data_IF_319532986287
#
_entry.id   IF_319532986287
#
_cell.length_a   1.000
_cell.length_b   1.000
_cell.length_c   1.000
_cell.angle_alpha   90.00
_cell.angle_beta   90.00
_cell.angle_gamma   90.00
#
_symmetry.space_group_name_H-M   'P 1'
#
loop_
_entity.id
_entity.type
_entity.pdbx_description
1 polymer ?
#
# COMPACT_ATOMS: atom_id res chain seq x y z
N UNK A 1 -55.65 20.35 -34.06
CA UNK A 1 -54.53 20.86 -34.80
C UNK A 1 -53.07 21.01 -34.09
N UNK A 2 -52.36 20.10 -34.36
CA UNK A 2 -50.87 19.76 -34.12
C UNK A 2 -50.26 21.19 -34.59
N UNK A 3 -49.45 21.58 -33.19
CA UNK A 3 -48.75 22.93 -33.82
C UNK A 3 -47.14 22.82 -34.80
N UNK A 4 -47.11 23.21 -35.89
CA UNK A 4 -46.49 23.00 -36.78
C UNK A 4 -44.95 23.34 -35.92
N UNK A 5 -43.93 21.94 -35.76
CA UNK A 5 -42.70 22.19 -35.08
C UNK A 5 -41.76 23.20 -35.84
N UNK A 6 -41.63 24.02 -37.16
CA UNK A 6 -41.05 25.32 -37.68
C UNK A 6 -41.29 26.16 -36.74
N UNK A 7 -42.48 26.44 -35.79
CA UNK A 7 -42.89 27.79 -35.09
C UNK A 7 -41.95 27.85 -33.35
N UNK A 8 -41.45 26.39 -33.47
CA UNK A 8 -40.58 26.66 -31.85
C UNK A 8 -39.48 26.60 -31.43
N UNK A 9 -38.61 26.84 -33.05
CA UNK A 9 -37.24 27.24 -33.64
C UNK A 9 -36.63 28.54 -32.92
N UNK A 10 -37.75 29.49 -32.74
CA UNK A 10 -37.24 31.12 -32.47
C UNK A 10 -37.57 31.23 -31.10
N UNK A 11 -38.33 29.92 -30.58
CA UNK A 11 -38.73 30.42 -28.83
C UNK A 11 -38.06 29.69 -28.04
N UNK A 12 -36.96 28.73 -28.18
CA UNK A 12 -36.39 27.62 -27.86
C UNK A 12 -34.82 28.38 -27.23
N UNK A 13 -34.57 29.22 -28.14
CA UNK A 13 -33.10 30.12 -27.49
C UNK A 13 -31.98 29.22 -27.56
N UNK A 14 -32.06 28.34 -28.84
CA UNK A 14 -30.65 27.35 -28.85
C UNK A 14 -29.46 27.85 -29.14
N UNK A 15 -28.59 28.90 -29.13
CA UNK A 15 -27.76 29.68 -28.78
C UNK A 15 -27.35 30.03 -27.17
N UNK A 16 -28.43 30.52 -26.50
CA UNK A 16 -28.66 30.51 -25.35
C UNK A 16 -28.27 29.40 -24.68
N UNK A 17 -29.44 28.31 -25.02
CA UNK A 17 -28.74 27.38 -24.19
C UNK A 17 -27.81 26.14 -24.76
N UNK A 18 -27.45 26.53 -25.54
CA UNK A 18 -25.97 26.24 -26.30
C UNK A 18 -24.97 26.50 -25.27
N UNK A 19 -24.77 27.85 -25.13
CA UNK A 19 -24.25 28.50 -24.01
C UNK A 19 -24.15 28.42 -22.62
N UNK A 20 -25.49 28.27 -22.18
CA UNK A 20 -25.37 27.49 -20.66
C UNK A 20 -24.83 25.87 -20.62
N UNK A 21 -25.18 25.25 -21.19
CA UNK A 21 -24.15 23.79 -21.10
C UNK A 21 -22.72 24.23 -20.79
N UNK A 22 -22.30 24.96 -22.19
CA UNK A 22 -20.89 24.90 -21.84
C UNK A 22 -20.44 25.60 -20.58
N UNK A 23 -21.04 26.48 -20.44
CA UNK A 23 -20.99 27.41 -19.20
C UNK A 23 -20.99 26.44 -17.82
N UNK A 24 -21.44 25.09 -18.13
CA UNK A 24 -21.58 24.58 -16.92
C UNK A 24 -20.17 23.75 -16.57
N UNK A 25 -19.54 23.47 -17.78
CA UNK A 25 -18.36 22.76 -17.86
C UNK A 25 -17.05 23.60 -17.59
N UNK A 26 -17.48 25.38 -17.52
CA UNK A 26 -16.68 26.24 -17.18
C UNK A 26 -15.84 26.29 -18.61
N UNK A 27 -16.02 26.04 -20.19
CA UNK A 27 -15.65 26.03 -21.30
C UNK A 27 -16.05 27.64 -21.46
N UNK A 28 -15.47 28.02 -22.65
CA UNK A 28 -15.21 29.54 -23.33
C UNK A 28 -16.43 29.63 -24.84
N UNK A 29 -17.42 29.61 -25.07
CA UNK A 29 -18.26 29.14 -26.05
C UNK A 29 -17.75 30.66 -27.39
N UNK A 30 -17.74 30.74 -28.61
CA UNK A 30 -17.70 31.63 -28.94
C UNK A 30 -18.22 31.54 -30.77
N UNK A 31 -19.46 31.84 -31.09
CA UNK A 31 -20.11 31.83 -32.75
C UNK A 31 -19.43 33.24 -33.20
N UNK A 32 -19.48 32.70 -34.61
CA UNK A 32 -18.83 33.83 -35.77
C UNK A 32 -19.68 33.33 -37.25
N UNK A 33 -19.57 34.34 -37.80
CA UNK A 33 -20.01 34.46 -39.05
C UNK A 33 -18.81 33.79 -39.73
N UNK A 34 -18.68 33.02 -40.47
CA UNK A 34 -16.98 32.47 -41.18
C UNK A 34 -16.43 33.38 -42.20
N UNK A 35 -17.25 34.22 -43.00
CA UNK A 35 -16.58 35.26 -43.87
C UNK A 35 -16.07 36.33 -43.42
N UNK A 36 -16.91 36.86 -42.78
CA UNK A 36 -16.32 38.12 -41.80
C UNK A 36 -15.60 37.99 -40.70
N UNK A 37 -15.84 36.83 -39.73
CA UNK A 37 -15.16 37.21 -38.44
C UNK A 37 -15.62 37.28 -37.75
N UNK A 38 -17.00 37.33 -37.74
CA UNK A 38 -17.85 38.92 -36.73
C UNK A 38 -18.56 37.68 -35.86
N UNK A 39 -17.91 37.94 -34.22
CA UNK A 39 -18.68 37.07 -33.32
C UNK A 39 -20.11 37.40 -32.78
N UNK A 40 -21.30 36.69 -33.33
CA UNK A 40 -22.48 36.49 -33.19
C UNK A 40 -23.00 36.01 -31.69
N UNK A 41 -22.44 35.42 -30.91
CA UNK A 41 -22.55 34.71 -29.78
C UNK A 41 -21.33 34.87 -28.84
N UNK A 42 -20.79 35.05 -27.59
CA UNK A 42 -20.11 34.96 -26.70
C UNK A 42 -20.47 34.28 -24.81
N UNK A 43 -20.31 33.21 -24.81
CA UNK A 43 -20.99 32.72 -23.55
C UNK A 43 -20.47 33.40 -22.49
N UNK A 44 -21.09 33.22 -20.94
CA UNK A 44 -20.38 34.16 -19.88
C UNK A 44 -18.87 33.66 -19.58
N UNK A 45 -18.71 32.29 -19.08
CA UNK A 45 -17.19 31.86 -19.37
C UNK A 45 -16.13 32.68 -20.20
N UNK A 46 -16.50 32.86 -21.41
CA UNK A 46 -15.54 33.31 -22.40
C UNK A 46 -15.45 34.75 -22.26
N UNK A 47 -16.70 35.38 -21.68
CA UNK A 47 -16.86 37.47 -21.54
C UNK A 47 -15.78 37.24 -20.62
N UNK A 48 -16.00 36.65 -19.45
CA UNK A 48 -15.00 36.51 -18.28
C UNK A 48 -13.54 36.26 -18.26
N UNK A 49 -13.46 35.50 -19.28
CA UNK A 49 -11.88 35.17 -19.40
C UNK A 49 -11.22 36.19 -20.43
N UNK A 50 -12.39 37.16 -21.19
CA UNK A 50 -12.04 38.42 -21.52
C UNK A 50 -11.86 39.30 -20.92
N UNK A 51 -12.05 39.34 -19.87
CA UNK A 51 -12.60 40.49 -18.84
C UNK A 51 -13.32 41.51 -19.74
N UNK A 52 -14.48 41.42 -20.43
CA UNK A 52 -15.54 42.30 -21.53
C UNK A 52 -16.73 41.28 -21.42
N UNK A 53 -18.04 42.04 -21.30
CA UNK A 53 -19.03 41.82 -21.10
C UNK A 53 -19.77 41.26 -22.40
N UNK A 54 -19.86 40.15 -22.69
CA UNK A 54 -20.36 39.78 -23.72
C UNK A 54 -21.13 40.60 -24.79
N UNK A 55 -22.05 41.28 -24.44
CA UNK A 55 -22.48 42.26 -25.45
C UNK A 55 -21.67 43.44 -26.29
N UNK A 56 -20.46 43.64 -25.39
CA UNK A 56 -19.47 44.67 -25.79
C UNK A 56 -18.48 43.63 -26.71
N UNK A 57 -18.35 42.10 -26.49
CA UNK A 57 -17.93 41.51 -27.65
C UNK A 57 -18.69 41.30 -29.18
N UNK A 58 -19.78 41.02 -29.14
CA UNK A 58 -20.44 40.69 -29.95
C UNK A 58 -20.68 42.10 -31.17
N UNK A 59 -20.64 41.21 -32.43
CA UNK A 59 -20.63 42.56 -33.51
C UNK A 59 -19.66 42.81 -33.83
N UNK A 60 -18.35 42.51 -32.82
CA UNK A 60 -16.54 42.80 -33.29
C UNK A 60 -15.95 41.55 -33.53
N UNK A 61 -14.99 41.98 -34.32
CA UNK A 61 -14.09 40.61 -34.51
C UNK A 61 -12.87 40.33 -33.72
N UNK A 62 -12.18 39.34 -34.04
CA UNK A 62 -10.81 39.16 -32.53
C UNK A 62 -10.00 39.91 -33.43
N UNK A 63 -9.39 41.04 -32.54
CA UNK A 63 -8.24 41.93 -32.91
C UNK A 63 -7.18 41.47 -31.84
N UNK A 64 -7.04 40.13 -31.51
CA UNK A 64 -5.83 39.75 -30.76
C UNK A 64 -6.46 39.17 -29.42
N UNK A 65 -7.58 39.33 -29.18
CA UNK A 65 -7.58 39.15 -27.97
C UNK A 65 -7.96 37.40 -27.47
N UNK A 66 -8.14 36.28 -28.53
CA UNK A 66 -7.53 35.03 -28.13
C UNK A 66 -6.68 34.70 -29.11
N UNK A 67 -5.43 35.25 -29.09
CA UNK A 67 -4.05 35.27 -29.65
C UNK A 67 -3.75 35.58 -31.29
N UNK A 68 -3.45 35.16 -31.89
CA UNK A 68 -2.95 35.51 -33.07
C UNK A 68 -4.42 35.68 -34.31
N UNK A 69 -4.67 36.77 -34.65
CA UNK A 69 -6.05 36.95 -35.16
C UNK A 69 -5.91 36.42 -36.62
N UNK A 70 -5.20 36.83 -37.23
CA UNK A 70 -4.93 35.68 -38.88
C UNK A 70 -4.87 34.44 -38.43
N UNK A 71 -4.17 33.60 -37.19
CA UNK A 71 -4.10 32.43 -37.69
C UNK A 71 -5.58 31.78 -36.85
N UNK A 72 -6.31 32.59 -36.10
CA UNK A 72 -7.53 32.64 -36.10
C UNK A 72 -8.47 31.75 -36.55
N UNK A 73 -8.33 33.02 -37.48
CA UNK A 73 -9.61 33.35 -38.95
C UNK A 73 -9.10 32.16 -39.83
N UNK A 74 -8.03 31.53 -40.07
CA UNK A 74 -7.43 30.58 -40.66
C UNK A 74 -8.11 29.32 -40.69
N UNK A 75 -8.15 29.54 -39.14
CA UNK A 75 -8.20 28.22 -38.00
C UNK A 75 -10.26 27.87 -38.20
N UNK A 76 -10.76 29.06 -38.72
CA UNK A 76 -12.51 28.82 -38.71
C UNK A 76 -12.85 28.85 -40.14
N UNK A 77 -12.01 29.51 -40.71
CA UNK A 77 -11.80 28.90 -42.37
C UNK A 77 -12.28 27.71 -42.41
N UNK A 78 -10.97 27.21 -42.36
CA UNK A 78 -10.63 25.49 -42.27
C UNK A 78 -12.06 25.19 -41.75
N UNK A 79 -12.29 24.85 -40.44
CA UNK A 79 -13.32 24.30 -40.20
C UNK A 79 -15.28 24.96 -40.77
N UNK A 80 -14.72 25.93 -41.05
CA UNK A 80 -16.17 26.09 -41.98
C UNK A 80 -16.33 24.93 -43.25
N UNK A 81 -15.05 24.83 -43.83
CA UNK A 81 -14.85 23.88 -45.00
C UNK A 81 -14.98 22.43 -44.72
N UNK A 82 -14.82 22.27 -43.87
CA UNK A 82 -14.44 20.92 -43.07
C UNK A 82 -15.84 19.82 -42.63
N UNK A 83 -16.67 18.60 -43.17
CA UNK A 83 -17.68 18.15 -42.70
C UNK A 83 -16.67 17.69 -41.02
N UNK A 84 -17.58 18.10 -40.24
CA UNK A 84 -17.03 17.62 -39.18
C UNK A 84 -16.45 18.61 -37.71
N UNK A 85 -16.20 18.29 -36.64
CA UNK A 85 -15.39 18.99 -35.70
C UNK A 85 -13.58 19.02 -35.98
N UNK A 86 -13.05 20.83 -35.74
CA UNK A 86 -11.53 20.20 -35.83
C UNK A 86 -11.25 20.61 -34.51
N UNK A 87 -10.16 19.86 -34.19
CA UNK A 87 -9.33 20.30 -32.84
C UNK A 87 -7.86 20.78 -32.74
N UNK A 88 -7.71 22.27 -32.10
CA UNK A 88 -6.39 22.17 -32.01
C UNK A 88 -5.80 22.91 -30.10
N UNK A 89 -4.80 22.57 -30.07
CA UNK A 89 -4.27 23.32 -29.09
C UNK A 89 -3.76 24.59 -29.31
N UNK A 90 -4.32 25.63 -27.92
CA UNK A 90 -3.52 26.99 -28.06
C UNK A 90 -3.30 27.22 -27.04
N UNK A 91 -2.55 28.01 -26.27
CA UNK A 91 -1.41 29.08 -25.51
C UNK A 91 -1.82 30.14 -25.49
N UNK A 92 -2.26 30.66 -24.81
CA UNK A 92 -2.74 32.03 -24.51
C UNK A 92 -2.48 32.44 -23.50
N UNK A 93 -2.39 34.03 -23.33
CA UNK A 93 -2.16 34.94 -22.22
C UNK A 93 -3.29 36.16 -21.92
N UNK A 94 -3.96 35.26 -21.13
CA UNK A 94 -5.35 35.87 -20.54
C UNK A 94 -5.57 36.84 -19.21
N UNK A 95 -5.49 38.09 -19.46
CA UNK A 95 -5.43 38.50 -18.12
C UNK A 95 -4.01 38.66 -17.71
N UNK A 96 -2.91 38.16 -17.65
CA UNK A 96 -1.96 37.80 -17.31
C UNK A 96 -1.20 36.91 -16.72
N UNK A 97 -2.72 35.63 -17.15
CA UNK A 97 -2.44 34.64 -16.27
C UNK A 97 -2.12 33.57 -18.01
N UNK A 98 -1.03 32.66 -18.12
CA UNK A 98 -0.61 31.89 -19.14
C UNK A 98 -1.53 30.33 -19.02
N UNK A 99 -2.65 29.93 -20.02
CA UNK A 99 -3.62 29.14 -19.91
C UNK A 99 -3.45 28.26 -21.46
N UNK A 100 -4.01 27.05 -21.04
CA UNK A 100 -4.09 26.35 -21.98
C UNK A 100 -4.70 25.47 -22.53
N UNK A 101 -5.18 25.93 -23.58
CA UNK A 101 -6.58 25.40 -24.24
C UNK A 101 -7.05 23.94 -25.26
N UNK A 102 -7.64 23.19 -25.49
CA UNK A 102 -8.08 22.20 -26.78
C UNK A 102 -9.40 22.97 -27.12
N UNK A 103 -9.33 23.52 -28.14
CA UNK A 103 -10.13 24.22 -28.80
C UNK A 103 -10.96 23.57 -29.96
N UNK A 104 -12.01 23.17 -29.92
CA UNK A 104 -12.81 22.76 -30.61
C UNK A 104 -13.44 23.53 -31.40
N UNK A 105 -13.86 23.59 -32.75
CA UNK A 105 -14.25 24.33 -34.33
C UNK A 105 -15.47 23.16 -35.29
N UNK A 106 -16.31 24.20 -34.90
CA UNK A 106 -17.48 23.02 -35.85
C UNK A 106 -18.24 23.96 -36.92
N UNK A 107 -17.77 23.92 -38.07
CA UNK A 107 -18.77 24.81 -38.57
C UNK A 107 -19.97 24.43 -39.47
N UNK A 108 -21.29 25.33 -39.34
CA UNK A 108 -22.72 24.64 -39.78
C UNK A 108 -22.79 26.02 -40.09
N UNK A 109 -24.47 25.45 -41.13
CA UNK A 109 -24.97 26.29 -41.93
C UNK A 109 -26.35 27.42 -40.84
N UNK A 110 -26.36 28.18 -41.29
CA UNK A 110 -27.51 28.48 -40.30
C UNK A 110 -28.99 28.76 -41.16
N UNK A 111 -30.07 28.81 -40.33
CA UNK A 111 -31.25 28.68 -40.66
C UNK A 111 -31.32 30.00 -42.39
N UNK A 112 -30.58 31.01 -41.82
CA UNK A 112 -30.67 31.94 -43.47
C UNK A 112 -29.40 32.02 -43.91
N UNK A 113 -28.63 31.18 -44.09
CA UNK A 113 -27.80 30.65 -45.26
C UNK A 113 -26.48 30.92 -45.28
N UNK A 114 -26.57 31.74 -43.62
CA UNK A 114 -24.84 31.94 -43.49
C UNK A 114 -24.04 30.77 -43.15
N UNK A 115 -22.72 30.64 -43.44
CA UNK A 115 -21.88 29.85 -42.73
C UNK A 115 -21.41 30.52 -41.52
N UNK A 116 -21.55 29.40 -40.40
CA UNK A 116 -20.85 29.96 -38.98
C UNK A 116 -20.24 28.71 -38.69
N UNK A 117 -19.21 29.39 -37.69
CA UNK A 117 -18.07 28.70 -37.04
C UNK A 117 -18.43 28.77 -35.48
N UNK A 118 -18.90 27.48 -34.95
CA UNK A 118 -19.15 27.54 -33.37
C UNK A 118 -17.38 27.23 -32.27
N UNK A 119 -16.62 27.64 -31.87
CA UNK A 119 -15.36 27.10 -31.24
C UNK A 119 -15.70 27.19 -29.89
N UNK A 120 -15.51 26.61 -29.29
CA UNK A 120 -15.50 25.90 -27.77
C UNK A 120 -13.94 25.57 -27.00
N UNK A 121 -13.76 26.48 -26.09
CA UNK A 121 -12.63 26.92 -25.66
C UNK A 121 -12.68 25.93 -24.29
N UNK A 122 -11.87 24.76 -24.35
CA UNK A 122 -11.96 23.70 -22.92
C UNK A 122 -10.12 24.12 -22.21
N UNK A 123 -10.40 24.95 -20.87
CA UNK A 123 -9.48 24.77 -20.38
C UNK A 123 -8.09 23.92 -19.76
N UNK A 124 -7.66 23.28 -20.26
CA UNK A 124 -7.00 22.13 -19.93
C UNK A 124 -5.76 22.46 -18.75
N UNK A 125 -5.25 23.60 -18.30
CA UNK A 125 -4.35 23.71 -17.35
C UNK A 125 -4.63 23.22 -16.14
N UNK A 126 -5.75 23.60 -15.62
CA UNK A 126 -6.02 22.83 -14.00
C UNK A 126 -6.14 21.52 -13.79
N UNK A 127 -6.61 20.49 -15.15
CA UNK A 127 -6.41 18.95 -14.91
C UNK A 127 -5.22 18.72 -14.94
N UNK A 128 -4.05 19.52 -15.92
CA UNK A 128 -3.05 18.62 -16.11
C UNK A 128 -1.75 19.52 -14.48
N UNK A 129 -1.94 20.08 -14.01
CA UNK A 129 -1.94 20.79 -13.31
C UNK A 129 -1.84 19.94 -11.96
N UNK A 130 -3.40 19.59 -11.80
CA UNK A 130 -3.46 18.22 -10.65
C UNK A 130 -3.06 16.72 -10.87
N UNK A 131 -2.79 16.39 -12.00
CA UNK A 131 -2.33 15.56 -12.69
C UNK A 131 -0.49 15.59 -12.25
N UNK A 132 0.08 16.47 -12.81
CA UNK A 132 1.34 16.74 -12.20
C UNK A 132 1.67 16.78 -10.36
N UNK A 133 0.79 17.12 -9.87
CA UNK A 133 0.69 17.38 -8.34
C UNK A 133 0.13 16.03 -8.27
N UNK A 134 -0.52 15.29 -8.79
CA UNK A 134 -0.44 13.35 -7.98
C UNK A 134 0.58 12.77 -8.41
N UNK A 135 0.86 13.10 -9.49
CA UNK A 135 2.48 12.01 -10.00
C UNK A 135 3.65 12.79 -8.99
N UNK A 136 3.59 13.78 -8.45
CA UNK A 136 4.71 13.93 -7.55
C UNK A 136 4.11 13.78 -6.05
N UNK A 137 3.08 13.61 -5.55
CA UNK A 137 2.51 12.67 -4.59
C UNK A 137 2.85 11.55 -4.43
N UNK A 138 2.69 10.74 -5.49
CA UNK A 138 3.22 9.20 -6.11
C UNK A 138 4.19 9.24 -5.67
N UNK A 139 5.41 9.65 -6.52
CA UNK A 139 6.71 9.88 -6.27
C UNK A 139 7.08 10.20 -4.42
N UNK A 140 6.91 10.34 -4.07
CA UNK A 140 7.03 11.04 -2.71
C UNK A 140 6.90 9.70 -1.87
N UNK A 141 5.29 9.19 -1.90
CA UNK A 141 4.78 8.09 -0.99
C UNK A 141 6.10 6.90 -1.68
N UNK A 142 6.22 6.94 -2.75
CA UNK A 142 7.18 5.67 -3.06
C UNK A 142 8.72 5.75 -1.93
N UNK A 143 9.03 7.14 -2.27
CA UNK A 143 10.06 7.26 -1.48
C UNK A 143 10.14 7.40 0.20
N UNK A 144 8.89 7.59 0.35
CA UNK A 144 8.59 7.39 2.10
C UNK A 144 9.17 5.41 2.38
N UNK A 145 8.01 4.69 1.55
CA UNK A 145 7.82 3.72 1.73
C UNK A 145 9.39 2.73 1.68
N UNK A 146 10.00 3.04 0.77
CA UNK A 146 11.15 2.62 0.63
C UNK A 146 12.14 2.98 1.75
N UNK A 147 12.24 4.03 1.88
CA UNK A 147 12.84 4.60 3.26
C UNK A 147 12.62 4.18 4.77
N UNK A 148 11.38 3.82 4.73
CA UNK A 148 10.43 3.07 6.25
C UNK A 148 10.99 1.67 5.87
N UNK A 149 11.11 1.08 4.52
CA UNK A 149 11.73 -0.33 4.80
C UNK A 149 13.03 -0.45 5.34
N UNK A 150 14.13 0.34 4.58
CA UNK A 150 15.25 0.32 5.10
C UNK A 150 15.60 0.13 6.64
N UNK A 151 14.93 1.45 7.23
CA UNK A 151 14.97 1.44 8.62
C UNK A 151 14.04 0.78 9.09
N UNK A 152 13.11 0.01 8.92
CA UNK A 152 12.86 -1.13 9.36
C UNK A 152 13.91 -2.48 9.41
N UNK A 153 14.17 -2.57 8.52
CA UNK A 153 15.48 -3.73 8.24
C UNK A 153 16.65 -3.35 8.99
N UNK A 154 17.09 -1.94 9.10
CA UNK A 154 18.49 -1.12 10.33
C UNK A 154 17.83 -1.70 11.89
N UNK A 155 16.76 -1.37 12.31
CA UNK A 155 16.16 -1.59 12.87
C UNK A 155 16.15 -2.88 13.76
N UNK A 156 15.72 -3.51 12.78
CA UNK A 156 15.75 -5.36 13.05
C UNK A 156 16.93 -5.57 13.01
N UNK A 157 18.14 -5.37 12.54
CA UNK A 157 19.64 -5.29 12.58
C UNK A 157 20.26 -5.18 13.89
N UNK A 158 19.61 -3.67 14.14
CA UNK A 158 20.18 -3.53 15.57
C UNK A 158 19.85 -3.15 16.79
N UNK A 159 18.30 -4.30 16.88
CA UNK A 159 17.40 -4.43 17.85
C UNK A 159 18.16 -5.62 18.63
N UNK A 160 18.51 -5.42 19.73
CA UNK A 160 18.66 -7.76 20.29
C UNK A 160 17.33 -8.00 20.04
N UNK A 161 16.29 -8.04 20.05
CA UNK A 161 14.90 -8.32 19.85
C UNK A 161 14.13 -8.38 19.04
N UNK A 162 13.37 -8.95 18.30
CA UNK A 162 12.51 -8.73 17.04
C UNK A 162 11.50 -8.10 17.53
N UNK A 163 10.73 -7.29 16.79
CA UNK A 163 9.99 -5.90 17.27
C UNK A 163 8.76 -6.30 17.48
N UNK A 164 8.35 -7.04 16.86
CA UNK A 164 6.62 -7.91 17.37
C UNK A 164 6.19 -8.82 17.85
N UNK A 165 7.22 -9.44 17.65
CA UNK A 165 7.52 -10.67 18.69
C UNK A 165 8.09 -10.78 20.26
N UNK A 166 9.04 -9.54 20.89
CA UNK A 166 9.86 -9.39 21.46
C UNK A 166 10.63 -10.33 22.13
N UNK A 167 10.95 -11.26 21.37
CA UNK A 167 12.21 -12.37 21.40
C UNK A 167 13.45 -11.86 20.42
N UNK A 168 14.27 -12.53 21.25
CA UNK A 168 15.69 -12.08 20.46
C UNK A 168 15.98 -12.46 18.95
N UNK A 169 16.81 -11.63 17.96
CA UNK A 169 17.23 -12.33 17.17
C UNK A 169 18.16 -12.92 17.04
N UNK A 170 18.07 -13.95 15.56
CA UNK A 170 19.05 -15.21 15.99
C UNK A 170 20.63 -14.87 16.52
N UNK A 171 20.81 -13.97 15.94
CA UNK A 171 22.88 -13.44 16.33
C UNK A 171 23.01 -12.96 17.07
N UNK A 172 21.96 -12.13 17.72
CA UNK A 172 22.12 -12.04 19.01
C UNK A 172 21.59 -13.35 20.13
N UNK A 173 20.83 -14.18 19.79
CA UNK A 173 21.13 -15.92 20.52
C UNK A 173 21.83 -16.13 20.36
N UNK A 174 22.20 -16.05 19.04
CA UNK A 174 23.92 -17.41 18.68
C UNK A 174 25.06 -16.78 19.67
N UNK A 175 25.09 -15.35 20.15
CA UNK A 175 26.32 -14.86 21.08
C UNK A 175 26.06 -15.28 22.75
N UNK A 176 24.33 -15.33 22.99
CA UNK A 176 24.34 -15.32 24.51
C UNK A 176 24.64 -17.09 24.83
N UNK A 177 24.11 -17.80 23.64
CA UNK A 177 24.41 -19.44 23.72
C UNK A 177 26.03 -19.30 23.86
N UNK A 178 26.73 -19.38 22.91
CA UNK A 178 28.43 -18.67 23.08
C UNK A 178 28.78 -18.62 24.56
N UNK A 179 28.31 -17.42 24.91
CA UNK A 179 28.47 -16.95 26.21
C UNK A 179 28.33 -17.84 27.11
N UNK A 180 27.09 -18.50 27.41
CA UNK A 180 26.81 -19.79 28.30
C UNK A 180 27.57 -20.40 28.31
N UNK A 181 27.82 -20.75 27.11
CA UNK A 181 28.49 -22.47 26.72
C UNK A 181 30.15 -22.17 28.04
N UNK A 182 31.03 -20.96 27.43
CA UNK A 182 31.92 -20.62 28.22
C UNK A 182 31.97 -20.21 29.66
N UNK A 183 30.60 -19.79 30.28
CA UNK A 183 30.94 -19.60 31.39
C UNK A 183 30.59 -20.56 32.32
N UNK A 184 29.64 -21.53 31.65
CA UNK A 184 29.60 -23.14 32.10
C UNK A 184 30.84 -24.28 31.73
N UNK A 185 31.43 -23.64 31.04
CA UNK A 185 32.79 -24.60 31.03
C UNK A 185 33.67 -23.96 32.11
N UNK A 186 33.73 -22.87 32.54
CA UNK A 186 34.51 -22.29 33.57
C UNK A 186 33.81 -22.38 35.17
N UNK A 187 32.57 -22.27 35.30
CA UNK A 187 32.13 -21.95 36.75
C UNK A 187 31.15 -23.44 36.50
N UNK A 188 31.54 -24.65 36.09
CA UNK A 188 30.56 -25.98 35.89
C UNK A 188 29.16 -25.29 36.56
N UNK A 189 28.73 -24.64 35.94
CA UNK A 189 27.40 -24.47 35.87
C UNK A 189 26.53 -24.99 34.96
N UNK A 190 25.17 -25.50 35.09
CA UNK A 190 24.42 -26.32 34.11
C UNK A 190 23.36 -24.66 33.27
N UNK A 191 23.16 -25.26 32.32
CA UNK A 191 22.14 -24.47 31.26
C UNK A 191 21.53 -25.58 30.85
N UNK A 192 19.93 -25.00 30.04
CA UNK A 192 18.97 -25.96 29.04
C UNK A 192 19.24 -25.13 27.74
N UNK A 193 19.39 -26.00 26.81
CA UNK A 193 18.78 -25.25 25.11
C UNK A 193 17.28 -26.03 25.06
N UNK A 194 16.58 -25.37 24.48
CA UNK A 194 15.10 -26.17 24.37
C UNK A 194 14.67 -25.53 22.65
N UNK A 195 14.44 -26.30 21.98
CA UNK A 195 13.98 -26.58 20.19
C UNK A 195 12.06 -26.11 20.96
N UNK A 196 11.58 -25.77 20.29
CA UNK A 196 9.91 -25.78 20.09
C UNK A 196 9.47 -25.42 18.68
N UNK A 197 8.61 -26.56 18.48
CA UNK A 197 7.63 -26.36 17.52
C UNK A 197 6.66 -26.10 17.61
N UNK A 198 5.68 -25.51 16.61
CA UNK A 198 4.03 -25.69 16.78
C UNK A 198 3.71 -26.85 16.03
N UNK A 199 2.67 -27.62 16.91
CA UNK A 199 2.62 -28.79 16.12
C UNK A 199 1.28 -28.76 15.34
N UNK A 200 1.11 -29.34 13.98
CA UNK A 200 -0.05 -29.21 13.35
C UNK A 200 -1.17 -28.62 13.53
N UNK A 201 -1.51 -27.62 12.81
CA UNK A 201 -2.85 -26.91 13.76
C UNK A 201 -4.26 -27.99 13.06
N UNK A 202 -5.13 -28.39 13.78
CA UNK A 202 -6.82 -29.05 13.57
C UNK A 202 -7.16 -28.25 11.72
N UNK A 203 -7.71 -29.23 10.96
CA UNK A 203 -8.48 -29.00 9.68
C UNK A 203 -8.73 -27.95 10.06
N UNK A 204 -9.71 -27.62 10.57
CA UNK A 204 -10.39 -26.69 10.91
C UNK A 204 -9.60 -25.21 11.06
N UNK A 205 -8.92 -25.24 11.60
CA UNK A 205 -7.68 -23.77 11.78
C UNK A 205 -6.81 -23.61 10.59
N UNK A 206 -6.90 -24.75 9.91
CA UNK A 206 -6.01 -24.94 8.81
C UNK A 206 -7.12 -24.34 7.71
N UNK A 207 -7.72 -24.61 7.31
CA UNK A 207 -8.87 -23.90 6.36
C UNK A 207 -9.23 -22.49 7.04
N UNK A 208 -8.74 -21.88 7.47
CA UNK A 208 -8.46 -20.09 7.88
C UNK A 208 -7.62 -19.93 7.21
N UNK A 209 -6.58 -20.57 6.91
CA UNK A 209 -5.29 -20.21 5.96
C UNK A 209 -4.21 -19.45 7.06
N UNK A 210 -2.97 -18.88 5.77
CA UNK A 210 -1.65 -18.50 7.13
C UNK A 210 -1.99 -17.62 7.93
N UNK A 211 -2.98 -16.64 7.79
CA UNK A 211 -3.02 -16.16 9.19
C UNK A 211 -3.41 -16.69 10.59
N UNK A 212 -3.96 -18.07 10.68
CA UNK A 212 -4.46 -18.97 11.35
C UNK A 212 -2.88 -19.31 12.05
N UNK A 213 -1.78 -19.47 11.39
CA UNK A 213 -0.64 -19.88 11.85
C UNK A 213 0.17 -18.63 12.25
N UNK A 214 0.26 -17.31 11.87
CA UNK A 214 0.63 -16.20 12.05
C UNK A 214 0.39 -16.37 13.51
N UNK A 215 -0.82 -16.10 13.50
CA UNK A 215 -1.74 -16.00 15.20
C UNK A 215 -1.35 -16.75 16.29
N UNK A 216 -1.34 -18.03 15.76
CA UNK A 216 -0.58 -19.16 16.49
C UNK A 216 0.83 -18.97 17.30
N UNK A 217 1.65 -18.21 15.80
CA UNK A 217 3.35 -18.16 16.44
C UNK A 217 3.19 -16.74 16.99
N UNK A 218 2.49 -15.86 17.10
CA UNK A 218 2.34 -14.84 17.87
C UNK A 218 1.95 -14.72 19.05
N UNK A 219 1.03 -15.93 19.58
CA UNK A 219 0.37 -16.33 21.15
C UNK A 219 1.61 -17.52 21.59
N UNK A 220 2.84 -17.96 21.16
CA UNK A 220 3.15 -18.36 21.34
C UNK A 220 4.88 -17.81 21.85
N UNK A 221 5.21 -16.85 20.92
CA UNK A 221 6.11 -15.69 21.75
C UNK A 221 6.03 -15.23 22.97
N UNK A 222 4.31 -14.64 23.23
CA UNK A 222 3.82 -13.57 23.59
C UNK A 222 3.83 -14.96 25.06
N UNK A 223 3.39 -16.42 25.32
CA UNK A 223 3.97 -17.13 26.13
C UNK A 223 5.43 -17.03 26.25
N UNK A 224 6.19 -17.77 25.42
CA UNK A 224 7.37 -17.68 26.10
C UNK A 224 8.04 -16.66 26.63
N UNK A 225 7.87 -15.27 26.07
CA UNK A 225 8.35 -14.20 26.77
C UNK A 225 7.85 -14.15 28.12
N UNK A 226 6.30 -14.16 28.49
CA UNK A 226 5.73 -14.36 29.96
C UNK A 226 6.33 -15.37 30.68
N UNK A 227 6.97 -16.56 30.21
CA UNK A 227 7.16 -17.67 30.68
C UNK A 227 9.07 -17.91 30.95
N UNK A 228 9.52 -16.66 30.40
CA UNK A 228 11.06 -16.33 30.02
C UNK A 228 11.43 -15.06 31.48
N UNK A 229 12.77 -15.44 31.99
CA UNK A 229 13.21 -14.77 32.92
C UNK A 229 14.30 -13.62 32.65
N UNK A 230 14.55 -12.77 32.96
CA UNK A 230 15.61 -11.63 32.58
C UNK A 230 17.11 -12.51 31.86
N UNK A 231 17.50 -13.02 32.47
CA UNK A 231 18.58 -14.04 32.48
C UNK A 231 18.56 -15.02 31.20
N UNK A 232 17.12 -15.29 30.91
CA UNK A 232 16.42 -16.43 29.98
C UNK A 232 16.29 -15.82 28.04
N UNK A 233 16.76 -16.51 27.61
CA UNK A 233 16.70 -15.69 26.11
C UNK A 233 15.88 -16.70 25.02
N UNK A 234 15.26 -16.18 24.29
CA UNK A 234 14.26 -16.74 23.78
C UNK A 234 14.27 -16.46 22.18
N UNK A 235 14.37 -16.89 20.77
CA UNK A 235 14.68 -16.56 19.79
C UNK A 235 13.58 -17.43 18.61
N UNK A 236 13.55 -16.43 17.87
CA UNK A 236 12.33 -17.28 16.56
C UNK A 236 13.51 -17.83 15.70
N UNK A 237 13.44 -19.24 15.26
CA UNK A 237 14.25 -19.42 14.71
C UNK A 237 13.82 -19.40 12.80
N UNK A 238 13.00 -19.97 12.81
CA UNK A 238 11.79 -20.26 11.78
C UNK A 238 10.43 -19.70 12.34
N UNK A 239 9.28 -19.83 10.78
CA UNK A 239 8.48 -19.75 10.40
C UNK A 239 7.31 -20.05 12.00
N UNK A 240 7.73 -21.65 12.45
CA UNK A 240 7.12 -22.14 13.18
C UNK A 240 7.78 -22.72 14.70
N UNK A 241 9.39 -22.49 14.27
CA UNK A 241 10.09 -22.66 15.38
C UNK A 241 10.94 -21.64 16.16
N UNK A 242 10.63 -21.90 17.71
CA UNK A 242 11.70 -21.09 18.72
C UNK A 242 12.51 -22.20 19.46
N UNK A 243 13.63 -21.08 20.02
CA UNK A 243 14.47 -22.07 20.59
C UNK A 243 14.59 -21.13 22.00
N UNK A 244 14.87 -21.60 23.30
CA UNK A 244 15.22 -20.95 23.99
C UNK A 244 16.40 -21.45 25.04
N UNK A 245 17.01 -20.81 25.71
CA UNK A 245 17.81 -20.74 26.72
C UNK A 245 17.69 -20.45 28.11
N UNK A 246 17.90 -21.47 28.73
CA UNK A 246 17.70 -21.12 30.07
C UNK A 246 18.87 -21.04 31.11
N UNK A 247 19.31 -19.91 31.33
CA UNK A 247 20.46 -20.01 32.09
C UNK A 247 20.38 -20.57 33.52
N UNK A 248 21.24 -21.40 33.98
CA UNK A 248 21.56 -21.63 35.57
C UNK A 248 20.79 -22.60 36.03
N UNK A 249 20.19 -23.66 35.04
CA UNK A 249 19.25 -24.74 34.67
C UNK A 249 19.35 -26.12 34.12
N UNK A 250 19.59 -27.18 35.50
CA UNK A 250 19.60 -28.41 34.77
C UNK A 250 18.18 -29.21 34.47
N UNK A 251 18.32 -30.10 33.47
CA UNK A 251 17.46 -31.16 32.42
C UNK A 251 16.06 -30.91 33.50
N UNK A 252 15.96 -31.62 34.28
CA UNK A 252 15.22 -31.75 35.29
C UNK A 252 14.08 -30.54 35.71
N UNK A 253 14.98 -29.11 35.70
CA UNK A 253 14.09 -28.45 35.92
C UNK A 253 13.58 -27.41 34.96
N UNK A 254 14.15 -27.58 33.79
CA UNK A 254 14.11 -26.85 32.53
C UNK A 254 13.00 -28.06 31.71
N UNK A 255 13.01 -29.74 31.65
CA UNK A 255 11.64 -30.15 31.49
C UNK A 255 10.30 -29.60 32.26
N UNK A 256 10.09 -29.90 33.83
CA UNK A 256 8.98 -29.37 34.96
C UNK A 256 8.66 -27.91 34.23
N UNK A 257 9.09 -26.63 33.64
CA UNK A 257 9.32 -25.29 33.50
C UNK A 257 8.60 -25.55 32.00
N UNK A 258 9.26 -26.12 30.94
CA UNK A 258 8.56 -26.29 29.76
C UNK A 258 7.09 -27.24 29.17
N UNK A 259 7.33 -28.39 30.42
CA UNK A 259 6.00 -29.09 30.74
C UNK A 259 4.67 -27.67 30.67
N UNK A 260 5.06 -27.18 31.96
CA UNK A 260 4.19 -25.87 31.99
C UNK A 260 3.64 -25.47 31.22
N UNK A 261 4.98 -24.54 30.48
CA UNK A 261 4.82 -24.12 29.40
C UNK A 261 3.37 -24.71 27.85
N UNK A 262 3.99 -25.67 27.63
CA UNK A 262 3.51 -27.24 27.02
C UNK A 262 2.18 -27.26 27.24
N UNK A 263 1.36 -27.22 28.82
CA UNK A 263 0.06 -27.01 29.08
C UNK A 263 -0.09 -25.59 29.11
N UNK A 264 -0.13 -24.74 28.75
CA UNK A 264 -0.63 -23.20 29.10
C UNK A 264 -0.60 -23.46 27.30
N UNK A 265 0.30 -23.61 26.19
CA UNK A 265 0.05 -24.04 25.10
C UNK A 265 -1.18 -24.58 24.59
N UNK A 266 -1.46 -25.51 25.13
CA UNK A 266 -2.17 -26.64 25.08
C UNK A 266 -3.86 -25.81 25.40
N UNK A 267 -4.19 -25.33 26.23
CA UNK A 267 -5.12 -24.39 26.96
C UNK A 267 -5.30 -22.71 26.30
N UNK A 268 -4.51 -22.35 25.38
CA UNK A 268 -4.41 -21.54 25.02
C UNK A 268 -5.67 -21.10 23.46
N UNK A 269 -6.06 -20.16 23.65
CA UNK A 269 -7.41 -20.18 22.18
C UNK A 269 -6.72 -18.80 21.84
N UNK A 270 -6.56 -18.85 20.67
CA UNK A 270 -6.57 -17.62 19.40
C UNK A 270 -7.79 -17.70 18.70
N UNK A 271 -8.24 -16.27 18.48
CA UNK A 271 -9.79 -16.16 18.05
C UNK A 271 -8.92 -15.55 16.53
N UNK A 272 -9.19 -16.12 15.24
CA UNK A 272 -8.91 -15.82 14.04
C UNK A 272 -10.23 -16.16 13.19
N UNK A 273 -10.29 -14.84 12.93
CA UNK A 273 -11.81 -14.06 12.30
C UNK A 273 -13.08 -14.78 12.92
N UNK A 274 -12.92 -14.58 13.84
CA UNK A 274 -14.14 -15.28 14.95
C UNK A 274 -14.32 -16.31 15.35
N UNK A 275 -13.32 -17.01 15.09
CA UNK A 275 -13.31 -18.59 15.17
C UNK A 275 -12.22 -18.73 16.27
N UNK A 276 -12.34 -19.87 17.28
CA UNK A 276 -11.38 -20.21 18.12
C UNK A 276 -10.26 -21.25 17.68
N UNK A 277 -8.71 -20.87 17.82
CA UNK A 277 -8.07 -21.97 17.54
C UNK A 277 -7.29 -21.92 18.27
N UNK A 278 -7.31 -23.47 18.63
CA UNK A 278 -6.36 -24.12 19.93
C UNK A 278 -5.18 -24.59 19.18
N UNK A 279 -3.98 -24.85 19.72
CA UNK A 279 -2.86 -25.19 18.91
C UNK A 279 -1.84 -25.64 20.46
N UNK A 280 -1.43 -26.69 20.11
CA UNK A 280 -0.34 -27.46 20.77
C UNK A 280 1.46 -27.38 20.18
N UNK A 281 2.39 -27.63 20.90
CA UNK A 281 4.40 -27.33 20.72
C UNK A 281 4.77 -28.94 21.08
N UNK A 282 5.32 -28.99 20.46
CA UNK A 282 6.28 -30.10 21.09
C UNK A 282 7.54 -29.64 21.11
N UNK A 283 8.52 -30.44 22.42
CA UNK A 283 9.67 -29.65 22.67
C UNK A 283 10.55 -30.70 22.63
N UNK A 284 11.80 -30.40 21.87
CA UNK A 284 13.10 -31.12 22.82
C UNK A 284 13.73 -30.09 23.99
N UNK A 285 14.32 -30.64 25.15
CA UNK A 285 15.07 -30.28 25.87
C UNK A 285 16.39 -30.95 26.13
N UNK A 286 17.50 -30.26 25.96
CA UNK A 286 19.20 -30.90 26.54
C UNK A 286 19.75 -29.55 27.35
N UNK A 287 20.55 -30.44 28.08
CA UNK A 287 21.38 -29.23 28.88
C UNK A 287 22.81 -29.64 28.88
N UNK A 288 23.23 -28.43 29.12
CA UNK A 288 25.09 -28.64 29.28
C UNK A 288 25.46 -28.50 30.62
N UNK A 289 26.76 -29.46 30.99
CA UNK A 289 27.49 -30.31 30.22
C UNK A 289 26.47 -31.78 30.19
N UNK A 290 25.78 -32.05 30.76
CA UNK A 290 25.13 -33.34 30.78
C UNK A 290 24.79 -34.43 29.38
N UNK A 291 24.35 -33.85 28.59
CA UNK A 291 23.51 -33.91 27.57
C UNK A 291 24.76 -33.74 26.14
N UNK A 292 25.78 -32.89 26.11
CA UNK A 292 26.83 -32.47 25.26
C UNK A 292 27.51 -31.49 25.80
N UNK A 293 28.70 -31.41 25.08
CA UNK A 293 30.55 -31.40 25.47
C UNK A 293 30.37 -29.37 24.58
N UNK A 294 29.65 -29.31 23.53
CA UNK A 294 29.60 -28.63 22.76
C UNK A 294 28.68 -27.93 22.48
N UNK A 295 28.26 -26.91 21.95
CA UNK A 295 27.06 -26.06 21.36
C UNK A 295 26.89 -26.45 20.58
N UNK A 296 27.84 -27.21 19.15
CA UNK A 296 26.87 -27.84 18.20
C UNK A 296 26.51 -29.28 18.65
N UNK A 297 26.96 -30.04 19.86
CA UNK A 297 26.34 -30.95 20.41
C UNK A 297 25.05 -30.50 20.66
N UNK A 298 24.92 -29.71 21.77
CA UNK A 298 23.88 -29.28 22.27
C UNK A 298 23.05 -28.82 21.66
N UNK A 299 23.15 -28.27 20.25
CA UNK A 299 22.02 -28.14 19.48
C UNK A 299 21.19 -29.30 18.97
N UNK A 300 22.44 -30.30 18.03
CA UNK A 300 21.95 -31.10 17.55
C UNK A 300 21.15 -32.19 18.54
N UNK A 301 21.80 -32.63 19.79
CA UNK A 301 20.86 -33.13 21.03
C UNK A 301 19.40 -32.74 21.44
N UNK A 302 19.27 -31.52 21.16
CA UNK A 302 18.21 -30.72 21.16
C UNK A 302 17.11 -31.11 20.49
N UNK A 303 17.89 -30.82 19.19
CA UNK A 303 16.72 -31.29 17.74
C UNK A 303 16.41 -32.47 17.61
N UNK A 304 17.06 -33.28 17.77
CA UNK A 304 16.91 -34.96 17.96
C UNK A 304 15.71 -35.35 18.91
N UNK A 305 16.08 -34.74 20.14
CA UNK A 305 14.83 -34.54 21.12
C UNK A 305 13.48 -34.12 20.35
N UNK A 306 13.57 -33.04 20.25
CA UNK A 306 12.37 -32.31 19.65
C UNK A 306 11.85 -33.35 18.43
N UNK A 307 12.03 -33.56 17.64
CA UNK A 307 12.15 -34.61 16.43
C UNK A 307 11.55 -35.81 17.45
N UNK A 308 12.16 -36.66 18.30
CA UNK A 308 11.37 -37.92 18.89
C UNK A 308 9.88 -37.16 19.18
N UNK A 309 9.70 -35.76 20.02
CA UNK A 309 8.90 -35.59 21.03
C UNK A 309 7.92 -35.18 19.25
N UNK A 310 8.09 -35.02 18.28
CA UNK A 310 6.94 -35.02 16.70
C UNK A 310 6.51 -36.28 16.65
N UNK A 311 7.58 -36.86 16.14
CA UNK A 311 7.29 -38.79 15.80
C UNK A 311 6.42 -39.48 16.87
N UNK A 312 6.63 -39.23 18.08
CA UNK A 312 5.77 -39.69 19.24
C UNK A 312 4.13 -39.01 19.27
N UNK A 313 3.92 -38.12 18.37
CA UNK A 313 2.14 -37.88 18.10
C UNK A 313 1.88 -36.40 18.38
N UNK A 314 3.24 -35.63 18.99
CA UNK A 314 3.69 -34.29 19.71
C UNK A 314 2.83 -33.86 20.79
N UNK A 315 2.73 -32.87 21.25
CA UNK A 315 2.03 -31.78 22.27
C UNK A 315 2.75 -32.64 24.08
N UNK A 316 4.30 -32.87 23.93
CA UNK A 316 4.71 -33.30 24.63
C UNK A 316 6.32 -32.55 24.66
N UNK A 317 7.14 -33.09 25.76
CA UNK A 317 8.27 -32.42 25.69
C UNK A 317 9.55 -33.68 26.10
N UNK A 318 10.24 -34.25 25.16
CA UNK A 318 11.03 -34.82 24.99
C UNK A 318 12.99 -34.35 25.52
N UNK A 319 13.37 -35.22 26.19
CA UNK A 319 15.11 -35.23 26.67
C UNK A 319 15.86 -35.48 25.83
N UNK A 320 16.51 -35.12 25.75
CA UNK A 320 17.66 -35.48 25.03
C UNK A 320 18.75 -36.50 25.92
N UNK A 321 19.09 -37.92 25.42
CA UNK A 321 20.31 -38.82 26.03
C UNK A 321 20.94 -38.31 26.97
N UNK A 322 21.06 -38.78 28.22
CA UNK A 322 22.81 -38.19 29.15
C UNK A 322 23.55 -39.39 28.80
N UNK A 323 24.28 -38.39 28.53
CA UNK A 323 25.92 -38.87 28.32
C UNK A 323 26.47 -39.44 29.54
N UNK A 324 26.45 -40.77 29.73
CA UNK A 324 27.43 -41.79 30.45
C UNK A 324 28.66 -41.67 30.18
N UNK A 325 29.91 -40.84 30.56
CA UNK A 325 30.87 -40.95 30.23
C UNK A 325 31.54 -42.17 30.62
N UNK A 326 31.70 -43.54 29.73
CA UNK A 326 32.07 -44.71 30.05
C UNK A 326 33.69 -44.20 30.02
N UNK A 327 33.97 -44.64 31.33
CA UNK A 327 35.31 -44.60 32.44
C UNK A 327 36.53 -45.76 31.56
#
# INVERSE_FOLDING_TARGET
>A
MAADPRHLEPALGLPALAGALVDRDRDGLVIKDAASGVWLHVNATMAQWLGQPADALIGKVNTGQLGDAAANKAADQSAAGQAGAVTAQVKLDLQGLRREFIVLRLGYDAPDGRRLVAAVWHDVGPARQRESQLKLALAQLEQLQLANEQLRKQAQGSSPREGASGVYNLAHFEDQLRREVDLSTREHREFALVSIAVDPLADAARSLGPKAGERVVDALANLLRSNTRAMDASCRYDESHFVVLLSGVGLATAHSRMEGLRRQCATQIVVVDGRDVGFTVSMGVASFPHTAQSQDELQRSCEAALTDAIQRGGNRVALASIRFDTA
#
